data_IF_120377016101
#
_entry.id   IF_120377016101
#
_cell.length_a   1.000
_cell.length_b   1.000
_cell.length_c   1.000
_cell.angle_alpha   90.00
_cell.angle_beta   90.00
_cell.angle_gamma   90.00
#
_symmetry.space_group_name_H-M   'P 1'
#
loop_
_entity.id
_entity.type
_entity.pdbx_description
1 polymer ?
#
# COMPACT_ATOMS: atom_id res chain seq x y z
N UNK A 1 15.26 -16.39 0.40
CA UNK A 1 15.19 -15.05 0.99
C UNK A 1 14.15 -15.41 2.07
N UNK A 2 14.73 -14.79 3.17
CA UNK A 2 13.93 -14.73 4.53
C UNK A 2 13.14 -13.88 5.19
N UNK A 3 12.06 -14.03 5.29
CA UNK A 3 10.70 -13.08 5.91
C UNK A 3 10.80 -12.46 7.10
N UNK A 4 10.53 -11.17 7.33
CA UNK A 4 10.12 -10.40 8.46
C UNK A 4 8.63 -11.27 8.82
N UNK A 5 8.26 -11.19 9.84
CA UNK A 5 6.96 -11.76 10.03
C UNK A 5 6.19 -10.65 11.27
N UNK A 6 5.02 -10.29 10.54
CA UNK A 6 4.37 -9.70 11.20
C UNK A 6 3.46 -10.62 12.44
N UNK A 7 3.35 -9.53 13.50
CA UNK A 7 3.14 -10.04 14.83
C UNK A 7 1.05 -10.48 14.37
N UNK A 8 0.56 -11.38 14.73
CA UNK A 8 -0.75 -12.24 14.79
C UNK A 8 -1.86 -11.09 15.12
N UNK A 9 -1.47 -10.19 16.05
CA UNK A 9 -2.57 -8.79 16.44
C UNK A 9 -1.79 -8.10 16.10
N UNK A 10 -1.39 -7.97 14.62
CA UNK A 10 -0.45 -6.33 13.59
C UNK A 10 -1.86 -5.45 13.86
N UNK A 11 -2.52 -4.30 13.93
CA UNK A 11 -3.47 -3.77 13.43
C UNK A 11 -3.02 -2.90 11.75
N UNK A 12 -4.07 -3.43 11.33
CA UNK A 12 -3.89 -3.33 9.51
C UNK A 12 -3.33 -1.85 9.45
N UNK A 13 -3.88 -0.84 10.25
CA UNK A 13 -2.75 0.21 10.15
C UNK A 13 -2.52 0.77 11.29
N UNK A 14 -0.99 1.42 11.56
CA UNK A 14 -0.52 2.23 12.64
C UNK A 14 0.40 3.39 12.37
N UNK A 15 0.05 4.34 13.11
CA UNK A 15 0.85 6.16 13.01
C UNK A 15 1.90 5.92 13.79
N UNK A 16 2.60 7.02 13.59
CA UNK A 16 3.93 7.43 14.71
C UNK A 16 3.76 8.87 14.48
N UNK A 17 4.85 9.21 15.38
CA UNK A 17 4.80 11.02 15.76
C UNK A 17 3.45 11.62 16.12
N UNK A 18 3.26 11.37 16.63
CA UNK A 18 1.26 11.74 17.35
C UNK A 18 0.43 11.84 16.46
N UNK A 19 0.47 11.33 15.13
CA UNK A 19 0.25 10.96 14.21
C UNK A 19 -1.35 10.03 14.98
N UNK A 20 -2.52 10.27 14.14
CA UNK A 20 -3.54 9.43 14.55
C UNK A 20 -4.39 9.05 13.28
N UNK A 21 -4.48 7.81 13.21
CA UNK A 21 -4.97 7.16 12.25
C UNK A 21 -6.07 6.39 12.24
N UNK A 22 -7.19 6.20 11.44
CA UNK A 22 -8.01 5.47 11.35
C UNK A 22 -8.18 5.22 9.53
N UNK A 23 -8.56 3.54 9.68
CA UNK A 23 -9.42 3.69 8.06
C UNK A 23 -10.32 3.09 8.69
N UNK A 24 -11.16 3.41 6.88
CA UNK A 24 -12.48 3.39 6.61
C UNK A 24 -12.50 3.08 5.06
N UNK A 25 -13.74 2.35 4.99
CA UNK A 25 -14.40 2.44 3.21
C UNK A 25 -14.50 3.65 2.81
N UNK A 26 -13.10 3.85 1.37
CA UNK A 26 -14.13 5.10 0.72
C UNK A 26 -13.33 4.25 -0.92
N UNK A 27 -14.50 5.43 -1.66
CA UNK A 27 -14.02 5.22 -3.03
C UNK A 27 -12.83 5.79 -3.55
N UNK A 28 -11.83 5.76 -4.39
CA UNK A 28 -10.35 6.52 -4.31
C UNK A 28 -11.13 6.99 -5.55
N UNK A 29 -10.68 9.10 -5.30
CA UNK A 29 -11.24 9.92 -5.86
C UNK A 29 -10.05 10.67 -6.73
N UNK A 30 -9.77 10.91 -8.10
CA UNK A 30 -8.66 11.31 -8.53
C UNK A 30 -8.83 12.78 -8.60
N UNK A 31 -7.93 13.57 -8.28
CA UNK A 31 -8.54 15.04 -7.93
C UNK A 31 -7.22 15.81 -8.92
N UNK A 32 -7.09 16.82 -9.78
CA UNK A 32 -6.43 17.54 -9.87
C UNK A 32 -5.26 18.26 -8.51
N UNK A 33 -4.17 18.95 -8.77
CA UNK A 33 -3.21 19.07 -7.94
C UNK A 33 -3.87 20.76 -7.60
N UNK A 34 -4.27 21.06 -6.03
CA UNK A 34 -4.94 22.12 -5.70
C UNK A 34 -3.89 22.89 -5.04
N UNK A 35 -3.66 24.18 -5.14
CA UNK A 35 -3.29 25.06 -4.34
C UNK A 35 -3.42 25.46 -2.90
N UNK A 36 -2.63 24.81 -1.63
CA UNK A 36 -2.80 24.80 -0.47
C UNK A 36 -3.37 26.41 -0.18
N UNK A 37 -4.19 26.66 0.61
CA UNK A 37 -4.30 28.20 1.48
C UNK A 37 -3.68 28.24 3.05
N UNK A 38 -3.33 26.87 3.49
CA UNK A 38 -2.83 27.01 4.91
C UNK A 38 -1.37 25.59 5.06
N UNK A 39 -1.16 25.61 5.68
CA UNK A 39 -0.27 24.29 5.85
C UNK A 39 -1.39 22.99 6.16
N UNK A 40 -0.85 21.61 5.01
CA UNK A 40 -1.43 20.92 4.75
C UNK A 40 -0.68 19.77 5.23
N UNK A 41 -1.50 18.58 5.39
CA UNK A 41 -0.49 17.36 5.66
C UNK A 41 -0.89 16.72 4.28
N UNK A 42 0.89 15.78 3.95
CA UNK A 42 1.01 15.44 2.43
C UNK A 42 1.97 14.59 3.26
N UNK A 43 1.75 13.19 1.96
CA UNK A 43 2.98 11.87 2.11
C UNK A 43 4.01 12.83 0.99
N UNK A 44 5.25 12.22 1.74
CA UNK A 44 6.64 12.68 0.96
C UNK A 44 7.69 11.89 0.86
N UNK A 45 7.02 10.49 1.47
CA UNK A 45 7.62 9.51 1.20
C UNK A 45 7.14 7.78 1.06
N UNK A 46 7.57 6.99 -0.01
CA UNK A 46 6.57 5.67 -0.05
C UNK A 46 7.59 4.82 -0.51
N UNK A 47 7.41 3.75 0.78
CA UNK A 47 8.09 2.48 0.71
C UNK A 47 7.31 1.19 0.24
N UNK A 48 7.90 -0.19 0.02
CA UNK A 48 7.02 -0.96 -0.06
C UNK A 48 8.06 -2.23 0.60
N UNK A 49 7.39 -3.23 1.23
CA UNK A 49 8.16 -4.06 2.22
C UNK A 49 7.44 -6.05 1.69
N UNK A 50 8.32 -6.91 1.13
CA UNK A 50 7.48 -7.83 1.34
C UNK A 50 7.87 -8.67 2.97
N UNK A 51 6.42 -9.14 3.21
CA UNK A 51 6.38 -9.54 4.68
C UNK A 51 5.68 -10.79 5.16
N UNK A 52 5.11 -11.81 5.94
CA UNK A 52 4.60 -12.74 5.93
C UNK A 52 3.82 -12.62 7.32
N UNK A 53 2.36 -12.69 7.36
CA UNK A 53 1.87 -13.64 8.30
C UNK A 53 1.31 -14.22 8.33
N UNK A 54 1.54 -15.44 9.45
CA UNK A 54 1.45 -16.54 9.82
C UNK A 54 -0.05 -16.74 10.52
N UNK A 55 -0.53 -18.03 10.27
CA UNK A 55 -1.50 -18.65 11.54
C UNK A 55 -1.38 -20.30 11.96
N UNK A 56 -2.17 -20.73 12.07
CA UNK A 56 -1.33 -22.11 12.78
C UNK A 56 -1.50 -23.49 11.66
N UNK A 57 -2.13 -22.90 10.63
CA UNK A 57 -2.59 -23.05 9.08
C UNK A 57 -1.21 -23.10 8.29
N UNK A 58 -0.48 -21.82 8.47
CA UNK A 58 0.83 -21.63 7.33
C UNK A 58 1.14 -20.36 7.40
N UNK A 59 2.08 -19.48 6.43
CA UNK A 59 1.65 -17.98 6.21
C UNK A 59 1.50 -17.52 4.82
N UNK A 60 0.78 -16.37 4.74
CA UNK A 60 0.85 -15.95 3.83
C UNK A 60 1.56 -14.67 3.38
N UNK A 61 1.80 -14.40 2.03
CA UNK A 61 2.61 -13.38 1.84
C UNK A 61 1.63 -11.91 2.04
N UNK A 62 2.21 -10.89 2.47
CA UNK A 62 1.91 -9.41 2.53
C UNK A 62 2.49 -8.61 2.32
N UNK A 63 2.10 -7.12 1.55
CA UNK A 63 2.83 -6.16 1.44
C UNK A 63 2.51 -5.17 2.76
N UNK A 64 3.46 -4.51 3.19
CA UNK A 64 3.74 -3.58 3.92
C UNK A 64 4.11 -2.14 3.51
N UNK A 65 2.98 -1.13 3.23
CA UNK A 65 3.46 0.18 2.73
C UNK A 65 3.93 1.22 3.74
N UNK A 66 4.59 1.82 3.75
CA UNK A 66 5.19 2.68 4.81
C UNK A 66 5.23 4.00 3.65
N UNK A 67 4.66 5.44 4.17
CA UNK A 67 4.79 6.17 4.16
C UNK A 67 5.02 7.28 4.91
N UNK A 68 5.94 7.91 4.57
CA UNK A 68 6.33 9.31 5.75
C UNK A 68 5.35 10.60 5.02
N UNK A 69 4.72 11.25 6.23
CA UNK A 69 3.91 12.59 6.57
C UNK A 69 4.50 13.46 7.01
N UNK A 70 4.64 14.57 6.13
CA UNK A 70 5.11 15.79 6.61
C UNK A 70 3.91 16.84 6.44
N UNK A 71 4.29 17.74 7.32
CA UNK A 71 3.62 19.73 7.31
C UNK A 71 4.17 20.13 5.96
N UNK A 72 3.19 20.19 4.96
CA UNK A 72 4.09 21.39 3.86
C UNK A 72 3.23 22.30 4.06
N UNK A 73 4.26 24.05 4.40
CA UNK A 73 3.71 25.39 4.65
C UNK A 73 3.71 26.04 2.94
N UNK A 74 3.21 26.92 3.10
CA UNK A 74 3.02 27.93 1.89
C UNK A 74 3.97 28.94 1.76
N UNK A 75 4.47 29.34 0.43
CA UNK A 75 5.71 29.65 0.50
C UNK A 75 5.53 31.14 0.52
N UNK A 76 4.31 31.57 0.27
CA UNK A 76 4.37 33.08 0.08
C UNK A 76 2.68 33.37 0.90
N UNK A 77 3.04 33.88 2.24
CA UNK A 77 1.70 34.38 3.30
C UNK A 77 0.90 33.70 3.95
N UNK A 78 0.81 33.82 4.93
CA UNK A 78 0.58 33.52 6.51
C UNK A 78 0.64 32.48 7.15
N UNK A 79 0.97 32.02 8.28
CA UNK A 79 0.90 31.09 9.40
C UNK A 79 -0.36 30.71 10.17
N UNK A 80 -1.13 31.00 8.85
CA UNK A 80 -2.38 30.51 8.90
C UNK A 80 -3.15 28.82 9.35
N UNK A 81 -3.15 28.20 10.46
CA UNK A 81 -3.63 26.78 10.82
C UNK A 81 -5.11 26.95 9.99
N UNK A 82 -5.19 25.91 9.00
CA UNK A 82 -6.46 26.02 8.44
C UNK A 82 -6.99 24.73 9.67
N UNK A 83 -8.09 25.28 10.45
CA UNK A 83 -8.64 24.33 11.38
C UNK A 83 -9.85 23.41 11.13
N UNK A 84 -9.78 22.42 10.14
CA UNK A 84 -10.83 21.96 10.02
C UNK A 84 -11.40 20.91 10.93
N UNK A 85 -12.68 20.88 11.37
CA UNK A 85 -12.70 19.42 12.42
C UNK A 85 -12.83 18.16 11.34
N UNK A 86 -12.50 16.62 11.60
CA UNK A 86 -12.51 15.99 10.73
C UNK A 86 -13.75 15.05 10.90
N UNK A 87 -14.65 15.64 10.41
CA UNK A 87 -15.95 15.38 9.84
C UNK A 87 -16.47 14.48 8.78
N UNK A 88 -17.49 13.90 7.90
CA UNK A 88 -17.67 13.19 7.31
C UNK A 88 -17.79 14.15 6.14
N UNK A 89 -16.95 13.83 5.08
CA UNK A 89 -17.45 14.14 3.64
C UNK A 89 -18.83 13.82 3.28
N UNK A 90 -20.07 13.90 3.77
CA UNK A 90 -21.40 14.17 3.14
C UNK A 90 -21.93 15.39 2.46
N UNK A 91 -21.68 15.41 0.98
CA UNK A 91 -22.71 16.26 0.65
C UNK A 91 -22.43 18.14 0.72
N UNK A 92 -21.88 18.54 0.02
CA UNK A 92 -22.00 19.95 -0.83
C UNK A 92 -21.81 20.16 -2.25
N UNK A 93 -22.71 19.98 -2.91
CA UNK A 93 -23.14 20.38 -4.26
C UNK A 93 -23.88 21.57 -3.96
N UNK A 94 -24.35 22.31 -3.52
CA UNK A 94 -25.21 23.60 -3.40
C UNK A 94 -24.15 24.84 -4.65
N UNK A 95 -24.35 24.41 -5.84
CA UNK A 95 -24.29 25.94 -6.92
C UNK A 95 -25.51 26.93 -6.67
N UNK A 96 -25.64 27.42 -5.90
CA UNK A 96 -25.97 29.01 -5.56
C UNK A 96 -25.61 30.08 -5.22
N UNK A 97 -25.84 31.30 -6.14
CA UNK A 97 -25.38 32.47 -5.49
C UNK A 97 -23.97 33.14 -5.70
N UNK A 98 -23.64 33.57 -7.07
CA UNK A 98 -22.70 34.25 -7.29
C UNK A 98 -23.12 35.66 -7.86
N UNK A 99 -23.02 36.46 -6.62
CA UNK A 99 -23.44 37.86 -7.20
C UNK A 99 -22.85 39.20 -5.93
N UNK A 100 -21.90 39.86 -6.64
CA UNK A 100 -21.31 41.45 -6.63
C UNK A 100 -20.65 41.31 -5.38
N UNK A 101 -19.33 41.61 -5.26
CA UNK A 101 -18.92 43.37 -5.38
C UNK A 101 -17.29 43.00 -5.27
N UNK A 102 -16.97 43.42 -6.62
CA UNK A 102 -15.79 44.29 -6.57
C UNK A 102 -15.62 45.53 -6.81
N UNK A 103 -15.20 46.33 -5.88
CA UNK A 103 -14.62 47.39 -5.69
C UNK A 103 -13.34 47.89 -4.73
N UNK A 104 -12.21 48.51 -5.04
CA UNK A 104 -11.05 48.88 -4.91
C UNK A 104 -10.91 49.24 -3.47
N UNK A 105 -9.92 49.18 -2.40
CA UNK A 105 -8.86 50.31 -2.12
C UNK A 105 -7.37 50.01 -1.39
N UNK A 106 -6.49 50.25 -1.55
CA UNK A 106 -5.25 50.11 -1.31
C UNK A 106 -5.12 50.09 0.35
N UNK A 107 -3.75 48.89 0.63
CA UNK A 107 -2.91 49.49 1.25
C UNK A 107 -3.17 49.44 3.60
N UNK A 108 -2.35 49.14 3.89
CA UNK A 108 -1.21 48.83 4.94
C UNK A 108 -2.04 48.13 6.22
N UNK A 109 -1.55 47.52 6.83
CA UNK A 109 -1.13 46.93 8.29
C UNK A 109 -2.12 46.27 8.98
N UNK A 110 -2.81 45.13 8.59
CA UNK A 110 -3.50 44.05 9.52
C UNK A 110 -1.93 43.43 10.39
N UNK A 111 -1.92 44.31 11.38
CA UNK A 111 -0.65 43.56 12.46
C UNK A 111 -1.97 42.48 13.31
N UNK A 112 -2.20 41.21 12.44
CA UNK A 112 -3.21 40.24 12.88
C UNK A 112 -1.88 39.16 13.81
N UNK A 113 -1.88 39.63 15.21
CA UNK A 113 -1.83 38.78 16.29
C UNK A 113 -2.63 37.86 15.89
N UNK A 114 -2.08 36.66 15.71
CA UNK A 114 -3.20 35.35 16.28
C UNK A 114 -2.66 34.86 17.90
N UNK A 115 -3.42 35.33 18.59
CA UNK A 115 -3.43 34.65 19.70
C UNK A 115 -4.35 33.38 19.93
N UNK A 116 -3.71 32.06 20.08
CA UNK A 116 -3.96 30.68 20.28
C UNK A 116 -5.55 31.51 21.26
N UNK A 117 -6.42 31.94 20.70
CA UNK A 117 -7.51 31.68 21.86
C UNK A 117 -7.69 30.60 22.09
N UNK A 118 -7.67 30.03 23.56
CA UNK A 118 -7.30 29.33 24.22
C UNK A 118 -8.63 28.83 24.42
N UNK A 119 -9.91 28.87 23.71
CA UNK A 119 -11.48 28.10 23.24
C UNK A 119 -11.74 27.36 22.32
N UNK A 120 -10.71 27.19 21.46
CA UNK A 120 -11.47 25.41 21.31
C UNK A 120 -9.99 24.12 21.54
N UNK A 121 -10.44 23.16 22.16
CA UNK A 121 -8.94 22.43 22.33
C UNK A 121 -8.69 21.30 21.07
N UNK A 122 -9.33 22.36 20.16
CA UNK A 122 -9.87 20.46 19.09
C UNK A 122 -8.99 20.70 17.47
N UNK A 123 -7.99 22.22 17.28
CA UNK A 123 -7.80 22.17 16.21
C UNK A 123 -6.35 21.10 15.55
N UNK A 124 -6.91 20.02 15.32
CA UNK A 124 -6.13 19.36 14.63
C UNK A 124 -6.06 19.69 12.93
N UNK A 125 -4.86 19.66 12.32
CA UNK A 125 -4.56 18.56 10.87
C UNK A 125 -4.95 17.63 10.29
N UNK A 126 -5.81 17.93 9.57
CA UNK A 126 -6.42 16.25 9.20
C UNK A 126 -6.26 16.41 7.64
N UNK A 127 -5.82 15.10 7.14
CA UNK A 127 -5.98 14.76 5.55
C UNK A 127 -6.66 13.10 5.71
N UNK A 128 -7.14 13.31 4.45
CA UNK A 128 -7.79 11.95 3.84
C UNK A 128 -6.48 11.18 2.67
N UNK A 129 -5.97 10.35 3.23
CA UNK A 129 -5.04 9.91 2.28
C UNK A 129 -5.81 8.24 1.61
N UNK A 130 -5.30 8.26 0.52
CA UNK A 130 -5.42 7.58 -0.54
C UNK A 130 -4.37 6.59 -1.23
N UNK A 131 -4.72 5.33 -0.72
CA UNK A 131 -3.71 3.85 -1.45
C UNK A 131 -4.55 3.30 -2.23
N UNK A 132 -4.08 3.50 -3.50
CA UNK A 132 -3.81 2.72 -4.94
C UNK A 132 -3.15 1.54 -5.16
N UNK A 133 -3.51 0.15 -5.36
CA UNK A 133 -3.10 -0.59 -5.70
C UNK A 133 -3.55 -1.31 -7.02
N UNK A 134 -2.89 -1.06 -7.93
CA UNK A 134 -3.04 -1.24 -9.03
C UNK A 134 -2.54 -2.87 -9.71
N UNK A 135 -3.19 -3.89 -9.74
CA UNK A 135 -2.30 -5.04 -10.14
C UNK A 135 -3.59 -5.76 -11.76
N UNK A 136 -2.72 -6.56 -12.55
CA UNK A 136 -2.81 -6.65 -13.97
C UNK A 136 -4.40 -6.89 -14.23
N UNK A 137 -5.46 -7.10 -13.34
CA UNK A 137 -6.55 -7.73 -13.78
C UNK A 137 -7.76 -6.82 -12.50
N UNK A 138 -6.93 -5.96 -11.56
CA UNK A 138 -8.19 -5.58 -10.71
C UNK A 138 -7.30 -4.11 -10.49
N UNK A 139 -7.97 -3.02 -9.70
CA UNK A 139 -7.46 -1.97 -8.78
C UNK A 139 -8.51 -2.11 -7.67
N UNK A 140 -7.43 -1.46 -6.46
CA UNK A 140 -8.00 -1.59 -5.16
C UNK A 140 -7.29 -0.55 -4.51
N UNK A 141 -8.61 0.50 -3.79
CA UNK A 141 -8.56 1.13 -2.96
C UNK A 141 -8.40 1.47 -1.47
N UNK A 142 -7.41 1.64 -0.58
CA UNK A 142 -7.98 2.15 0.76
C UNK A 142 -7.85 3.46 1.04
N UNK A 143 -8.62 3.65 1.88
CA UNK A 143 -8.35 5.27 2.35
C UNK A 143 -8.41 4.84 4.00
N UNK A 144 -7.26 6.31 4.40
CA UNK A 144 -6.90 6.55 5.77
C UNK A 144 -6.97 7.72 6.09
N UNK A 145 -7.70 8.46 7.13
CA UNK A 145 -7.97 9.51 7.74
C UNK A 145 -7.03 9.80 8.44
N UNK A 146 -6.36 10.68 8.57
CA UNK A 146 -4.61 11.17 9.16
C UNK A 146 -5.09 12.24 9.86
N UNK A 147 -4.98 12.40 11.61
CA UNK A 147 -4.82 13.76 12.09
C UNK A 147 -3.74 13.69 12.93
N UNK A 148 -3.20 14.86 12.70
CA UNK A 148 -2.45 15.61 14.17
C UNK A 148 -2.73 16.82 14.76
N UNK A 149 -2.50 16.28 16.10
CA UNK A 149 -2.92 17.06 17.13
C UNK A 149 -2.34 18.22 17.43
N UNK A 150 -2.58 19.59 17.70
CA UNK A 150 -2.21 21.08 17.45
C UNK A 150 -0.87 20.95 18.42
N UNK A 151 -0.77 20.44 19.55
CA UNK A 151 0.63 20.58 20.17
C UNK A 151 1.71 19.79 19.36
N UNK A 152 1.60 19.16 18.18
CA UNK A 152 2.33 18.65 17.29
C UNK A 152 2.63 18.91 15.78
N UNK A 153 2.26 20.22 15.91
CA UNK A 153 2.05 20.64 14.60
C UNK A 153 3.49 21.46 14.71
N UNK A 154 4.52 21.66 13.63
CA UNK A 154 5.43 21.83 13.76
C UNK A 154 5.12 23.31 13.13
N UNK A 155 6.04 24.13 14.27
CA UNK A 155 6.26 25.78 13.27
C UNK A 155 7.53 25.92 12.33
N UNK A 156 7.51 26.73 11.37
CA UNK A 156 7.94 26.61 10.22
C UNK A 156 9.31 27.46 10.71
N UNK A 157 10.59 26.27 10.50
CA UNK A 157 11.74 26.71 11.18
C UNK A 157 12.76 26.69 9.73
N UNK A 158 12.99 27.40 9.47
CA UNK A 158 14.33 28.04 8.36
C UNK A 158 13.43 28.01 6.59
N UNK A 159 14.13 27.47 5.87
CA UNK A 159 14.06 27.56 4.30
C UNK A 159 13.37 26.31 4.07
N UNK A 160 13.30 25.25 4.51
CA UNK A 160 12.50 24.12 3.86
C UNK A 160 10.92 24.06 4.31
N UNK A 161 10.29 23.86 3.01
CA UNK A 161 8.45 24.11 3.18
C UNK A 161 7.93 22.80 3.33
N UNK A 162 8.32 21.82 3.72
CA UNK A 162 8.08 20.44 4.57
C UNK A 162 8.61 20.00 5.39
N UNK A 163 7.93 19.94 7.02
CA UNK A 163 8.75 18.86 7.95
C UNK A 163 8.13 17.83 8.28
N UNK A 164 8.59 16.27 8.10
CA UNK A 164 8.73 15.43 8.47
C UNK A 164 7.72 15.16 10.04
N UNK A 165 6.64 14.86 10.06
CA UNK A 165 5.83 15.13 10.98
C UNK A 165 5.61 13.60 12.03
N UNK A 166 5.28 12.49 11.25
CA UNK A 166 5.44 10.77 11.35
C UNK A 166 5.23 10.00 10.25
N UNK A 167 4.82 8.47 10.78
CA UNK A 167 5.12 7.69 9.54
C UNK A 167 3.38 6.68 9.86
N UNK A 168 3.23 6.59 8.92
CA UNK A 168 1.84 5.57 8.28
C UNK A 168 2.84 4.30 7.86
N UNK A 169 2.36 3.22 8.67
CA UNK A 169 2.78 2.10 8.34
C UNK A 169 1.35 1.15 7.83
N UNK A 170 1.02 0.46 6.64
CA UNK A 170 -0.15 -0.37 6.24
C UNK A 170 0.25 -1.44 5.75
N UNK A 171 -0.49 -2.80 6.80
CA UNK A 171 -0.01 -4.24 6.65
C UNK A 171 -1.18 -4.65 5.94
N UNK A 172 -2.45 -4.50 5.62
CA UNK A 172 -3.46 -5.61 5.30
C UNK A 172 -3.37 -5.64 3.81
N UNK A 173 -2.10 -5.26 2.90
CA UNK A 173 -2.08 -6.05 1.51
C UNK A 173 -1.63 -7.51 1.69
N UNK A 174 -2.76 -8.34 0.81
CA UNK A 174 -2.69 -9.63 0.92
C UNK A 174 -1.96 -9.55 -0.81
N UNK A 175 -0.61 -10.60 -0.24
CA UNK A 175 0.09 -10.40 -1.67
C UNK A 175 0.03 -12.44 -2.38
N UNK A 176 0.48 -12.21 -3.50
CA UNK A 176 0.99 -13.75 -3.99
C UNK A 176 2.01 -13.74 -4.73
N UNK A 177 2.58 -14.74 -4.54
CA UNK A 177 4.10 -15.05 -5.16
C UNK A 177 4.36 -14.44 -6.07
N UNK A 178 5.27 -13.74 -6.51
CA UNK A 178 5.53 -13.71 -8.30
C UNK A 178 4.79 -12.38 -8.69
N UNK A 179 3.95 -11.75 -7.95
CA UNK A 179 2.94 -10.74 -8.53
C UNK A 179 4.20 -9.67 -8.69
N UNK A 180 3.81 -8.25 -9.91
CA UNK A 180 4.12 -7.27 -9.50
C UNK A 180 3.24 -6.16 -9.36
N UNK A 181 3.27 -5.23 -8.30
CA UNK A 181 2.46 -4.44 -7.97
C UNK A 181 3.14 -2.79 -7.83
N UNK A 182 2.47 -1.65 -8.55
CA UNK A 182 1.93 -0.47 -8.43
C UNK A 182 1.27 0.24 -7.72
N UNK A 183 2.13 0.94 -6.29
CA UNK A 183 1.11 0.96 -5.19
C UNK A 183 1.64 3.00 -5.60
N UNK A 184 0.31 3.90 -5.21
CA UNK A 184 0.11 4.75 -5.83
C UNK A 184 -0.52 5.65 -4.44
N UNK A 185 0.08 6.69 -3.85
CA UNK A 185 -0.35 7.38 -2.59
C UNK A 185 -0.76 9.06 -2.83
N UNK A 186 -1.70 9.70 -2.68
CA UNK A 186 -1.68 10.93 -2.71
C UNK A 186 -3.27 10.89 -1.56
N UNK A 187 -3.29 12.34 -1.52
CA UNK A 187 -3.96 12.96 -0.49
C UNK A 187 -5.41 13.49 -1.04
N UNK A 188 -7.01 14.10 -0.65
CA UNK A 188 -7.88 14.35 -1.11
C UNK A 188 -7.97 15.51 0.27
N UNK A 189 -7.90 16.89 -0.44
CA UNK A 189 -7.72 17.45 -1.44
C UNK A 189 -5.81 17.39 -2.20
N UNK A 190 -5.87 17.28 -3.08
CA UNK A 190 -4.43 16.39 -3.53
C UNK A 190 -3.63 17.78 -3.42
N UNK A 191 -2.54 18.06 -2.72
CA UNK A 191 -2.01 19.35 -2.48
C UNK A 191 0.04 18.92 -3.05
N UNK A 192 0.47 17.66 -3.16
CA UNK A 192 1.33 17.64 -3.95
C UNK A 192 1.21 16.34 -4.63
N UNK A 193 2.33 16.12 -5.75
CA UNK A 193 2.92 15.06 -6.48
C UNK A 193 2.06 13.35 -5.77
N UNK A 194 1.71 12.89 -6.87
CA UNK A 194 1.30 11.22 -6.35
C UNK A 194 2.83 10.44 -6.24
N UNK A 195 2.64 9.54 -4.71
CA UNK A 195 3.96 8.99 -4.51
C UNK A 195 3.70 7.98 -5.35
N UNK A 196 4.45 6.90 -5.76
CA UNK A 196 4.68 6.04 -6.58
C UNK A 196 5.51 5.05 -6.35
N UNK A 197 5.48 3.82 -6.02
CA UNK A 197 6.30 2.68 -5.63
C UNK A 197 6.04 1.26 -6.49
N UNK A 198 7.03 0.63 -7.38
CA UNK A 198 6.61 -0.46 -8.47
C UNK A 198 7.91 -1.21 -7.22
N UNK A 199 6.60 -2.45 -6.93
CA UNK A 199 7.20 -3.82 -5.48
C UNK A 199 7.06 -4.95 -6.55
N UNK A 200 7.94 -5.64 -6.64
CA UNK A 200 8.05 -7.29 -7.01
C UNK A 200 7.84 -8.02 -5.66
N UNK A 201 7.03 -9.26 -5.81
CA UNK A 201 7.12 -10.09 -5.09
C UNK A 201 8.30 -11.12 -5.08
N UNK A 202 8.60 -11.62 -4.21
CA UNK A 202 9.38 -13.26 -4.92
C UNK A 202 8.49 -13.77 -5.18
N UNK A 203 9.17 -14.94 -6.23
CA UNK A 203 8.25 -16.36 -6.82
C UNK A 203 8.65 -17.29 -5.18
N UNK A 204 8.07 -18.46 -5.64
CA UNK A 204 8.25 -19.77 -4.59
C UNK A 204 9.90 -20.27 -4.42
N UNK A 205 10.16 -20.30 -6.12
CA UNK A 205 11.90 -20.42 -5.93
C UNK A 205 12.66 -19.60 -5.33
N UNK A 206 12.61 -18.81 -5.05
CA UNK A 206 13.18 -17.52 -4.05
C UNK A 206 13.04 -17.42 -2.51
N UNK A 207 11.75 -17.82 -2.39
CA UNK A 207 11.58 -18.35 -0.69
C UNK A 207 11.98 -19.05 -0.50
N UNK A 208 12.81 -19.00 1.04
CA UNK A 208 12.89 -20.36 1.94
C UNK A 208 11.91 -21.19 1.97
N UNK A 209 11.73 -22.43 1.72
CA UNK A 209 10.67 -23.65 2.15
C UNK A 209 10.57 -23.41 3.73
N UNK A 210 11.41 -23.21 4.75
CA UNK A 210 11.37 -22.93 6.30
C UNK A 210 10.09 -21.82 6.46
N UNK A 211 10.08 -20.96 5.49
CA UNK A 211 8.85 -19.64 5.57
C UNK A 211 7.37 -20.41 5.43
N UNK A 212 6.77 -21.57 5.27
CA UNK A 212 5.74 -22.45 4.95
C UNK A 212 4.66 -21.41 4.52
N UNK A 213 5.18 -21.12 3.27
CA UNK A 213 4.16 -19.73 2.33
C UNK A 213 2.88 -20.86 2.11
N UNK A 214 1.77 -20.49 2.14
CA UNK A 214 1.13 -21.41 1.39
C UNK A 214 0.30 -21.78 0.17
N UNK A 215 1.03 -20.95 -0.49
CA UNK A 215 0.52 -20.50 -2.19
C UNK A 215 1.44 -20.90 -2.66
N UNK A 216 2.69 -21.38 -1.98
CA UNK A 216 3.88 -22.13 -2.51
C UNK A 216 4.22 -23.37 -2.31
N UNK A 217 3.10 -24.18 -1.47
CA UNK A 217 3.28 -25.88 -1.28
C UNK A 217 2.46 -26.22 -2.45
N UNK A 218 3.10 -27.09 -3.17
CA UNK A 218 2.98 -28.09 -3.71
C UNK A 218 3.46 -29.42 -3.55
N UNK A 219 2.44 -30.13 -4.19
CA UNK A 219 2.79 -31.80 -4.17
C UNK A 219 4.14 -31.86 -4.74
N UNK A 220 4.55 -32.97 -4.06
CA UNK A 220 5.50 -33.93 -4.08
C UNK A 220 5.38 -34.74 -5.32
N UNK A 221 6.19 -35.07 -6.31
CA UNK A 221 6.09 -36.28 -7.19
C UNK A 221 7.09 -37.28 -7.02
N UNK A 222 7.00 -38.65 -6.73
CA UNK A 222 7.36 -39.89 -6.50
C UNK A 222 7.40 -40.35 -7.43
N UNK A 223 8.77 -40.98 -8.53
CA UNK A 223 8.63 -41.84 -9.12
C UNK A 223 9.20 -42.83 -9.05
N UNK A 224 8.29 -44.21 -9.07
CA UNK A 224 8.69 -45.79 -8.88
C UNK A 224 8.74 -45.75 -10.57
N UNK A 225 9.70 -47.28 -10.56
CA UNK A 225 10.13 -47.90 -11.51
C UNK A 225 10.29 -49.33 -11.92
N UNK A 226 10.22 -49.95 -12.23
CA UNK A 226 10.82 -51.68 -12.48
C UNK A 226 11.39 -52.22 -13.71
N UNK A 227 11.41 -53.10 -13.90
CA UNK A 227 11.45 -54.08 -15.17
C UNK A 227 10.01 -53.63 -16.48
N UNK A 228 9.11 -53.38 -15.72
CA UNK A 228 8.26 -53.31 -16.47
C UNK A 228 7.25 -52.01 -17.14
N UNK A 229 6.85 -51.56 -15.49
CA UNK A 229 6.20 -50.79 -15.07
C UNK A 229 6.69 -49.40 -14.17
N UNK A 230 6.70 -48.18 -14.70
CA UNK A 230 6.40 -46.86 -13.84
C UNK A 230 5.56 -46.44 -13.32
N UNK A 231 5.73 -46.07 -11.95
CA UNK A 231 4.51 -45.43 -11.24
C UNK A 231 4.39 -44.43 -11.18
N UNK A 232 3.95 -43.52 -10.31
CA UNK A 232 4.10 -41.75 -10.58
C UNK A 232 3.23 -41.53 -8.90
N UNK A 233 3.87 -41.39 -7.86
CA UNK A 233 2.58 -41.09 -6.80
C UNK A 233 2.91 -39.62 -6.50
N UNK A 234 1.58 -39.13 -6.59
CA UNK A 234 1.80 -37.68 -5.80
C UNK A 234 1.41 -37.67 -4.81
N UNK A 235 2.50 -37.46 -3.55
CA UNK A 235 2.59 -37.10 -2.49
C UNK A 235 2.03 -35.47 -1.76
N UNK A 236 1.43 -35.29 -0.89
CA UNK A 236 0.90 -34.15 -0.30
C UNK A 236 0.28 -33.73 -0.53
N UNK A 237 -1.07 -34.15 -1.90
CA UNK A 237 -1.79 -33.36 -2.70
C UNK A 237 -2.85 -33.65 -2.28
N UNK A 238 -3.57 -32.18 -1.61
CA UNK A 238 -4.75 -32.12 -1.58
C UNK A 238 -5.54 -32.47 -2.45
N UNK A 239 -6.92 -33.33 -2.00
CA UNK A 239 -8.13 -33.81 -2.87
C UNK A 239 -9.10 -32.28 -3.36
N UNK A 240 -9.12 -31.11 -2.38
CA UNK A 240 -9.45 -30.23 -3.03
C UNK A 240 -8.93 -28.78 -4.02
N UNK A 241 -7.66 -29.61 -4.32
CA UNK A 241 -7.33 -28.98 -5.70
C UNK A 241 -7.68 -30.19 -7.02
N UNK A 242 -7.85 -30.05 -8.06
CA UNK A 242 -7.54 -30.36 -9.23
C UNK A 242 -6.48 -30.60 -9.85
N UNK A 243 -5.56 -31.43 -9.87
CA UNK A 243 -4.53 -31.59 -9.75
C UNK A 243 -4.14 -32.64 -11.55
N UNK A 244 -3.57 -31.61 -12.26
CA UNK A 244 -3.09 -31.84 -13.88
C UNK A 244 -1.57 -32.34 -13.68
N UNK A 245 -1.63 -34.18 -13.91
CA UNK A 245 -0.35 -34.97 -14.26
C UNK A 245 -0.29 -34.76 -15.54
N UNK A 246 0.85 -34.04 -15.86
CA UNK A 246 1.29 -33.95 -17.39
C UNK A 246 2.82 -35.20 -17.95
N UNK A 247 2.72 -35.57 -18.48
CA UNK A 247 3.73 -36.35 -18.86
C UNK A 247 4.05 -36.02 -20.26
N UNK A 248 5.23 -35.33 -20.53
CA UNK A 248 5.56 -34.55 -21.74
C UNK A 248 7.20 -35.96 -22.47
N UNK A 249 7.36 -35.75 -23.54
CA UNK A 249 8.66 -36.21 -23.84
C UNK A 249 9.41 -35.19 -24.48
N UNK A 250 10.48 -35.30 -24.32
CA UNK A 250 11.35 -34.03 -24.69
C UNK A 250 12.79 -34.80 -25.53
N UNK A 251 12.12 -34.99 -26.91
CA UNK A 251 13.51 -35.56 -27.79
C UNK A 251 14.41 -34.29 -28.40
N UNK A 252 15.70 -34.90 -28.30
CA UNK A 252 16.77 -34.59 -28.47
C UNK A 252 17.57 -34.96 -29.85
N UNK A 253 17.08 -34.24 -30.87
CA UNK A 253 18.24 -35.15 -32.18
C UNK A 253 19.34 -34.78 -32.00
N UNK A 254 20.10 -36.00 -31.55
CA UNK A 254 21.46 -35.79 -32.00
C UNK A 254 21.91 -37.00 -32.67
N UNK A 255 22.43 -36.40 -33.98
CA UNK A 255 22.91 -37.34 -35.11
C UNK A 255 23.45 -38.70 -35.18
N UNK A 256 23.99 -39.12 -34.21
CA UNK A 256 24.77 -40.55 -33.82
C UNK A 256 24.61 -41.35 -32.16
N UNK A 257 24.06 -42.04 -32.32
CA UNK A 257 24.09 -43.28 -30.77
C UNK A 257 23.57 -42.88 -29.98
N UNK A 258 22.44 -44.02 -29.47
CA UNK A 258 21.91 -44.08 -28.30
C UNK A 258 21.16 -42.39 -28.19
N UNK A 259 19.21 -42.85 -28.32
CA UNK A 259 18.40 -42.50 -28.30
C UNK A 259 18.45 -42.08 -26.41
N UNK A 260 18.72 -41.36 -25.88
CA UNK A 260 18.33 -41.11 -24.21
C UNK A 260 17.30 -39.91 -24.31
N UNK A 261 16.55 -41.06 -23.91
CA UNK A 261 14.88 -40.64 -23.79
C UNK A 261 14.62 -39.37 -22.15
N UNK A 262 14.45 -38.32 -22.41
CA UNK A 262 14.07 -38.29 -21.12
C UNK A 262 12.63 -37.37 -21.18
N UNK A 263 12.33 -37.74 -20.68
CA UNK A 263 10.90 -38.10 -19.97
C UNK A 263 10.80 -37.01 -18.61
N UNK A 264 9.97 -35.54 -19.48
CA UNK A 264 9.84 -34.99 -17.90
C UNK A 264 8.36 -35.11 -17.67
N UNK A 265 8.42 -35.06 -16.17
CA UNK A 265 6.81 -34.93 -15.79
C UNK A 265 6.54 -33.74 -14.62
N UNK A 266 5.69 -32.95 -15.37
CA UNK A 266 5.51 -31.26 -14.80
C UNK A 266 3.67 -31.92 -14.32
N UNK A 267 3.75 -31.37 -12.88
CA UNK A 267 2.36 -30.97 -12.49
C UNK A 267 1.87 -29.45 -12.46
N UNK A 268 0.94 -29.22 -13.35
CA UNK A 268 0.35 -27.76 -13.88
C UNK A 268 -0.92 -27.66 -12.65
N UNK A 269 -0.92 -26.64 -11.72
CA UNK A 269 -1.54 -26.07 -10.76
C UNK A 269 -2.86 -25.10 -11.67
N UNK A 270 -3.85 -25.43 -11.64
CA UNK A 270 -4.79 -24.32 -11.54
C UNK A 270 -5.35 -23.64 -10.52
N UNK A 271 -5.05 -22.71 -10.72
CA UNK A 271 -5.80 -22.04 -9.27
C UNK A 271 -7.16 -21.34 -10.26
N UNK A 272 -8.31 -21.84 -9.58
CA UNK A 272 -9.40 -21.15 -9.94
C UNK A 272 -10.06 -19.83 -9.64
#
# INVERSE_FOLDING_TARGET
>A
MRLETLPSDAQDITCTGDLQCNSSDAFCIFGDLEKAEFPVLVPTDIRAKTVKRCDPTGCRLRVQVTMDMSVMFISDLSDEIGSGDCGDYDDYYDDEDLDDYLEDDDVTDVSLYIRVNKSSSDSSLCANLFILREVPSSHLCSFVRVSLPPSSIPRRTGASNSIKVGTIVYNSINARPGNEWYITSYTHPRYNEELNVHHKLPGCTELDPKEKILECEAPSLEVFYNSSNVSVRVVNGTSARNTTLRVFYKARHKRNDRTHFLVSIGVKYGII
#
